data_IF_396918324567
#
_entry.id   IF_396918324567
#
_cell.length_a   1.000
_cell.length_b   1.000
_cell.length_c   1.000
_cell.angle_alpha   90.00
_cell.angle_beta   90.00
_cell.angle_gamma   90.00
#
_symmetry.space_group_name_H-M   'P 1'
#
loop_
_entity.id
_entity.type
_entity.pdbx_description
1 polymer ?
#
# COMPACT_ATOMS: atom_id res chain seq x y z
N UNK A 1 -49.80 19.07 -25.82
CA UNK A 1 -47.99 18.99 -26.25
C UNK A 1 -47.25 18.54 -25.12
N UNK A 2 -46.55 16.90 -25.86
CA UNK A 2 -45.90 16.58 -24.69
C UNK A 2 -44.60 17.08 -24.67
N UNK A 3 -43.71 17.14 -23.51
CA UNK A 3 -42.61 17.74 -23.11
C UNK A 3 -41.84 16.54 -23.14
N UNK A 4 -40.65 16.61 -24.20
CA UNK A 4 -39.64 15.86 -24.57
C UNK A 4 -38.79 15.55 -23.77
N UNK A 5 -38.92 14.22 -23.37
CA UNK A 5 -38.07 13.28 -22.19
C UNK A 5 -36.54 12.94 -22.34
N UNK A 6 -36.61 13.67 -24.04
CA UNK A 6 -35.09 13.20 -24.39
C UNK A 6 -33.25 14.42 -23.97
N UNK A 7 -33.88 15.12 -23.21
CA UNK A 7 -32.72 16.01 -22.22
C UNK A 7 -32.62 15.60 -21.09
N UNK A 8 -32.74 14.61 -20.72
CA UNK A 8 -32.58 14.50 -19.02
C UNK A 8 -31.22 13.48 -18.75
N UNK A 9 -31.62 12.21 -20.29
CA UNK A 9 -30.20 11.22 -19.94
C UNK A 9 -28.81 11.75 -20.37
N UNK A 10 -29.18 12.95 -20.99
CA UNK A 10 -27.32 13.30 -21.73
C UNK A 10 -26.65 14.01 -20.30
N UNK A 11 -27.01 14.36 -19.23
CA UNK A 11 -26.26 15.43 -18.40
C UNK A 11 -25.75 13.78 -17.48
N UNK A 12 -27.05 13.21 -17.25
CA UNK A 12 -26.26 11.57 -16.30
C UNK A 12 -25.51 10.56 -16.64
N UNK A 13 -25.37 10.94 -18.13
CA UNK A 13 -24.36 10.12 -18.99
C UNK A 13 -22.53 11.06 -18.54
N UNK A 14 -22.85 12.28 -18.98
CA UNK A 14 -21.53 12.61 -18.82
C UNK A 14 -21.32 13.17 -17.17
N UNK A 15 -22.01 13.40 -16.67
CA UNK A 15 -21.87 13.14 -15.15
C UNK A 15 -21.03 12.13 -14.69
N UNK A 16 -21.30 10.70 -15.29
CA UNK A 16 -20.55 9.55 -15.25
C UNK A 16 -19.23 8.98 -15.42
N UNK A 17 -19.52 9.41 -16.62
CA UNK A 17 -17.82 9.70 -17.31
C UNK A 17 -17.25 10.50 -16.82
N UNK A 18 -17.48 11.25 -16.51
CA UNK A 18 -16.29 12.79 -15.60
C UNK A 18 -15.97 12.07 -14.47
N UNK A 19 -16.58 11.01 -13.67
CA UNK A 19 -16.38 10.31 -12.82
C UNK A 19 -15.36 9.44 -13.04
N UNK A 20 -14.97 9.16 -14.12
CA UNK A 20 -14.12 7.56 -14.65
C UNK A 20 -12.73 8.20 -15.08
N UNK A 21 -12.56 9.40 -15.79
CA UNK A 21 -11.62 9.91 -15.70
C UNK A 21 -10.49 10.17 -14.92
N UNK A 22 -11.55 10.81 -13.43
CA UNK A 22 -10.36 11.22 -12.41
C UNK A 22 -9.83 10.36 -11.89
N UNK A 23 -10.15 9.10 -11.62
CA UNK A 23 -9.50 7.53 -11.29
C UNK A 23 -8.03 7.24 -11.91
N UNK A 24 -7.51 7.99 -13.34
CA UNK A 24 -6.31 7.36 -14.14
C UNK A 24 -5.47 8.40 -14.13
N UNK A 25 -5.41 9.59 -12.77
CA UNK A 25 -4.34 10.37 -13.00
C UNK A 25 -3.64 10.21 -11.24
N UNK A 26 -3.71 9.27 -10.80
CA UNK A 26 -3.30 8.80 -9.26
C UNK A 26 -1.50 8.01 -9.55
N UNK A 27 -1.43 8.17 -10.51
CA UNK A 27 -0.76 6.98 -11.12
C UNK A 27 1.01 7.24 -10.72
N UNK A 28 1.26 8.67 -9.94
CA UNK A 28 2.56 9.35 -10.04
C UNK A 28 2.51 9.88 -8.17
N UNK A 29 1.88 9.94 -7.86
CA UNK A 29 2.18 10.35 -6.38
C UNK A 29 3.00 9.37 -5.10
N UNK A 30 4.06 9.15 -4.53
CA UNK A 30 4.77 8.52 -4.01
C UNK A 30 3.95 8.38 -2.61
N UNK A 31 3.80 6.67 -3.01
CA UNK A 31 2.62 6.49 -1.31
C UNK A 31 3.25 7.20 -0.01
N UNK A 32 2.19 7.86 1.25
CA UNK A 32 2.63 8.11 2.19
C UNK A 32 3.59 7.40 3.42
N UNK A 33 4.35 7.67 3.85
CA UNK A 33 5.44 6.88 4.45
C UNK A 33 4.13 6.79 5.78
N UNK A 34 4.14 5.82 6.14
CA UNK A 34 3.32 5.23 7.28
C UNK A 34 4.46 5.12 8.46
N UNK A 35 4.00 5.69 9.61
CA UNK A 35 4.90 5.53 11.33
C UNK A 35 4.46 4.20 11.22
N UNK A 36 5.94 4.04 12.04
CA UNK A 36 5.93 2.18 12.26
C UNK A 36 4.57 1.93 13.04
N UNK A 37 4.38 2.68 13.99
CA UNK A 37 3.28 2.52 14.92
C UNK A 37 1.70 2.22 14.41
N UNK A 38 1.83 2.36 12.64
CA UNK A 38 0.57 2.58 12.10
C UNK A 38 0.75 1.57 11.01
N UNK A 39 1.61 0.98 11.08
CA UNK A 39 1.94 -0.49 10.04
C UNK A 39 1.24 -1.33 10.37
N UNK A 40 0.96 -1.81 11.45
CA UNK A 40 -0.02 -3.09 11.49
C UNK A 40 -1.57 -3.23 11.22
N UNK A 41 -1.79 -1.69 10.92
CA UNK A 41 -2.91 -1.24 10.41
C UNK A 41 -3.01 -1.49 9.10
N UNK A 42 -2.11 -1.71 8.04
CA UNK A 42 -1.86 -1.78 6.68
C UNK A 42 -2.40 -3.34 6.65
N UNK A 43 -1.55 -3.88 7.55
CA UNK A 43 -1.28 -5.53 7.55
C UNK A 43 -2.71 -5.98 7.54
N UNK A 44 -3.74 -4.87 8.94
CA UNK A 44 -5.03 -5.40 9.14
C UNK A 44 -6.36 -5.18 8.35
N UNK A 45 -5.91 -3.95 7.46
CA UNK A 45 -6.48 -3.86 5.78
C UNK A 45 -6.61 -4.85 5.21
N UNK A 46 -4.95 -5.49 4.79
CA UNK A 46 -4.80 -6.50 3.61
C UNK A 46 -5.71 -7.39 3.90
N UNK A 47 -5.51 -8.04 5.50
CA UNK A 47 -6.46 -9.06 5.82
C UNK A 47 -7.46 -9.29 5.81
N UNK A 48 -8.30 -7.16 5.77
CA UNK A 48 -9.96 -7.73 6.02
C UNK A 48 -10.27 -7.87 4.16
N UNK A 49 -9.45 -7.04 3.86
CA UNK A 49 -9.97 -6.77 2.04
C UNK A 49 -9.61 -8.60 1.46
N UNK A 50 -8.86 -9.37 1.54
CA UNK A 50 -8.65 -10.34 1.05
C UNK A 50 -9.37 -11.31 1.80
N UNK A 51 -9.94 -11.36 2.74
CA UNK A 51 -10.99 -12.37 3.66
C UNK A 51 -12.30 -11.94 2.98
N UNK A 52 -12.58 -10.63 2.29
CA UNK A 52 -13.84 -9.79 2.06
C UNK A 52 -14.77 -9.48 3.33
N UNK A 53 -13.78 -9.38 4.37
CA UNK A 53 -14.74 -9.67 5.49
C UNK A 53 -15.14 -7.97 6.11
N UNK A 54 -16.40 -7.29 5.97
CA UNK A 54 -16.43 -6.63 6.07
C UNK A 54 -16.90 -5.74 7.73
N UNK A 55 -16.81 -6.37 9.00
CA UNK A 55 -17.09 -6.88 10.24
C UNK A 55 -15.40 -6.35 10.56
N UNK A 56 -14.42 -6.99 10.12
CA UNK A 56 -12.89 -6.40 10.22
C UNK A 56 -12.59 -5.25 9.40
N UNK A 57 -13.14 -4.68 8.09
CA UNK A 57 -12.76 -3.35 7.43
C UNK A 57 -13.46 -2.63 8.69
N UNK A 58 -14.60 -2.78 9.01
CA UNK A 58 -15.27 -1.72 10.39
C UNK A 58 -14.27 -1.21 11.31
N UNK A 59 -13.77 -2.64 11.69
CA UNK A 59 -12.68 -2.57 12.83
C UNK A 59 -11.46 -1.84 12.60
N UNK A 60 -10.87 -1.84 11.49
CA UNK A 60 -10.01 -1.05 11.60
C UNK A 60 -10.64 0.36 10.93
N UNK A 61 -11.28 0.50 10.32
CA UNK A 61 -11.65 1.68 10.12
C UNK A 61 -12.09 2.49 11.00
N UNK A 62 -12.53 2.03 12.44
CA UNK A 62 -12.46 2.40 13.85
C UNK A 62 -11.18 3.12 14.30
N UNK A 63 -10.48 2.14 14.29
CA UNK A 63 -9.02 2.21 14.88
C UNK A 63 -8.14 3.60 14.37
N UNK A 64 -8.23 3.39 12.75
CA UNK A 64 -8.11 4.55 11.51
C UNK A 64 -8.31 5.92 12.71
N UNK A 65 -9.92 6.02 12.29
CA UNK A 65 -10.52 7.28 13.31
C UNK A 65 -9.51 7.47 14.14
N UNK A 66 -9.71 6.18 15.99
CA UNK A 66 -9.09 7.05 16.77
C UNK A 66 -7.70 7.27 16.68
N UNK A 67 -6.92 6.58 16.09
CA UNK A 67 -5.21 6.79 16.21
C UNK A 67 -5.65 8.68 15.67
N UNK A 68 -5.95 9.17 14.45
CA UNK A 68 -6.18 10.16 13.53
C UNK A 68 -6.67 11.15 15.13
N UNK A 69 -7.88 10.83 15.57
CA UNK A 69 -8.28 12.01 16.95
C UNK A 69 -7.18 12.19 18.03
N UNK A 70 -6.73 10.36 18.21
CA UNK A 70 -5.34 10.73 18.97
C UNK A 70 -4.53 11.63 18.89
N UNK A 71 -4.28 11.97 18.09
CA UNK A 71 -2.85 12.72 17.04
C UNK A 71 -1.86 11.68 16.86
N UNK A 72 -1.84 10.65 16.75
CA UNK A 72 -1.27 9.22 16.38
C UNK A 72 -1.23 8.78 14.72
N UNK A 73 -1.95 9.42 14.16
CA UNK A 73 -1.85 9.30 12.74
C UNK A 73 -2.11 10.63 11.99
N UNK A 74 -1.27 11.04 10.70
CA UNK A 74 -1.13 12.64 9.90
C UNK A 74 -2.50 12.00 9.11
N UNK A 75 -2.98 13.10 8.82
CA UNK A 75 -4.04 13.36 7.74
C UNK A 75 -3.73 12.98 6.24
N UNK A 76 -2.37 12.81 5.92
CA UNK A 76 -1.96 12.02 4.58
C UNK A 76 -2.10 10.68 4.96
N UNK A 77 -1.54 9.80 6.30
CA UNK A 77 -2.02 8.55 6.15
C UNK A 77 -3.63 8.19 6.54
N UNK A 78 -4.26 8.95 7.17
CA UNK A 78 -5.62 9.25 7.20
C UNK A 78 -6.47 8.92 5.77
N UNK A 79 -5.84 9.95 4.84
CA UNK A 79 -6.68 9.96 3.95
C UNK A 79 -6.39 8.67 2.93
N UNK A 80 -4.95 7.77 2.76
CA UNK A 80 -5.16 7.01 1.91
C UNK A 80 -5.36 6.16 3.04
N UNK A 81 -5.81 5.45 4.05
CA UNK A 81 -6.88 4.49 4.52
C UNK A 81 -8.26 4.62 4.10
N UNK A 82 -8.72 5.55 4.15
CA UNK A 82 -9.75 6.41 4.24
C UNK A 82 -10.38 5.61 2.80
N UNK A 83 -9.11 6.22 1.40
CA UNK A 83 -8.89 5.66 0.02
C UNK A 83 -9.28 4.21 -0.33
N UNK A 84 -8.76 3.51 0.77
CA UNK A 84 -8.58 2.34 1.17
C UNK A 84 -9.05 1.32 1.09
N UNK A 85 -10.56 1.50 2.21
CA UNK A 85 -11.61 1.38 2.69
C UNK A 85 -12.93 1.66 1.88
N UNK A 86 -13.01 2.91 1.36
CA UNK A 86 -13.93 3.66 0.14
C UNK A 86 -13.54 1.96 -0.97
N UNK A 87 -12.75 2.04 -1.40
CA UNK A 87 -12.48 0.66 -2.56
C UNK A 87 -13.01 -0.55 -1.82
N UNK A 88 -12.76 -0.94 -0.70
CA UNK A 88 -12.76 -2.32 -0.31
C UNK A 88 -14.53 -1.88 -0.19
N UNK A 89 -15.05 -0.85 0.17
CA UNK A 89 -16.66 -0.79 0.61
C UNK A 89 -17.14 -0.75 -0.86
N UNK A 90 -16.81 -0.07 -2.10
CA UNK A 90 -17.04 -0.30 -2.99
C UNK A 90 -17.23 -1.73 -4.01
N UNK A 91 -17.01 -2.56 -3.18
CA UNK A 91 -17.02 -4.36 -3.78
C UNK A 91 -15.57 -4.17 -4.52
N UNK A 92 -14.66 -3.59 -4.31
CA UNK A 92 -13.54 -4.03 -5.24
C UNK A 92 -12.07 -3.98 -4.28
N UNK A 93 -12.69 -5.36 -3.55
CA UNK A 93 -11.81 -5.84 -2.36
C UNK A 93 -10.59 -6.51 -3.29
N UNK A 94 -10.54 -6.71 -4.64
CA UNK A 94 -9.28 -7.57 -5.25
C UNK A 94 -8.09 -6.12 -5.27
N UNK A 95 -8.63 -4.97 -5.69
CA UNK A 95 -8.09 -3.69 -6.31
C UNK A 95 -7.44 -3.16 -4.48
N UNK A 96 -8.34 -3.12 -3.52
CA UNK A 96 -8.23 -2.58 -2.35
C UNK A 96 -7.04 -3.91 -2.01
N UNK A 97 -7.04 -5.15 -1.84
CA UNK A 97 -6.02 -5.47 -1.26
C UNK A 97 -5.11 -5.13 -1.90
N UNK A 98 -4.46 -5.33 -3.23
CA UNK A 98 -3.42 -5.35 -4.21
C UNK A 98 -2.46 -3.80 -3.99
N UNK A 99 -3.47 -2.45 -3.46
CA UNK A 99 -2.96 -1.44 -3.14
C UNK A 99 -2.45 -1.71 -1.72
N UNK A 100 -3.27 -2.12 -0.80
CA UNK A 100 -2.96 -2.27 0.68
C UNK A 100 -1.60 -3.15 0.42
N UNK A 101 -0.94 -4.12 -0.12
CA UNK A 101 0.03 -4.82 -0.30
C UNK A 101 0.95 -4.36 -0.66
N UNK A 102 0.36 -3.64 -1.86
CA UNK A 102 1.58 -2.21 -3.18
C UNK A 102 2.01 -1.38 -1.46
N UNK A 103 1.24 -0.89 -0.85
CA UNK A 103 1.47 0.32 0.12
C UNK A 103 2.51 -0.29 1.32
N UNK A 104 2.07 -1.35 1.90
CA UNK A 104 2.69 -1.92 2.66
C UNK A 104 4.05 -2.69 2.85
N UNK A 105 4.31 -3.02 0.91
CA UNK A 105 5.77 -3.28 0.20
C UNK A 105 6.26 -1.95 0.34
N UNK A 106 6.04 -0.58 0.20
CA UNK A 106 6.89 0.47 0.02
C UNK A 106 7.46 1.08 1.30
N UNK A 107 6.53 0.54 2.38
CA UNK A 107 7.31 0.94 3.74
C UNK A 107 8.28 -0.17 4.25
N UNK A 108 8.19 -1.06 3.81
CA UNK A 108 9.51 -2.11 3.80
C UNK A 108 10.60 -2.00 3.27
N UNK A 109 10.55 -1.59 1.73
CA UNK A 109 11.37 -0.78 0.91
C UNK A 109 12.25 0.11 1.81
N UNK A 110 11.43 1.28 2.15
CA UNK A 110 12.22 2.28 2.99
C UNK A 110 12.98 1.56 4.07
N UNK A 111 12.72 1.01 4.95
CA UNK A 111 13.48 0.59 5.68
C UNK A 111 15.02 -0.54 5.40
N UNK A 112 14.54 -1.01 4.28
CA UNK A 112 16.03 -1.88 3.78
C UNK A 112 16.40 -0.61 2.92
N UNK A 113 16.83 0.63 3.79
CA UNK A 113 18.26 1.25 2.65
C UNK A 113 19.10 0.17 2.82
N UNK A 114 19.83 0.06 1.49
CA UNK A 114 20.74 -0.45 0.87
C UNK A 114 22.04 -0.34 2.09
N UNK A 115 22.43 -1.43 2.42
CA UNK A 115 24.05 -1.53 3.07
C UNK A 115 25.06 -0.66 1.66
N UNK A 116 25.67 0.36 2.14
CA UNK A 116 26.40 1.22 1.22
C UNK A 116 27.01 0.11 0.36
N UNK A 117 27.26 -0.09 -0.86
CA UNK A 117 28.39 -1.04 -1.51
C UNK A 117 29.41 -0.29 -2.08
N UNK A 118 30.24 -0.26 -0.11
CA UNK A 118 31.19 -0.18 -0.26
C UNK A 118 32.08 -0.85 1.08
N UNK A 119 32.87 -1.56 0.48
CA UNK A 119 33.91 -2.29 1.90
C UNK A 119 33.13 -3.87 1.97
N UNK A 120 33.82 -4.72 0.58
CA UNK A 120 35.09 -5.82 1.34
C UNK A 120 34.89 -6.36 0.11
N UNK A 121 36.17 -5.88 -0.48
CA UNK A 121 37.26 -6.41 -1.49
C UNK A 121 38.16 -7.72 -0.65
N UNK A 122 37.20 -9.16 -0.46
CA UNK A 122 38.16 -10.35 -0.35
C UNK A 122 39.20 -10.48 -1.61
N UNK A 123 39.91 -10.64 -1.87
CA UNK A 123 41.07 -10.73 -2.30
C UNK A 123 41.42 -11.89 -2.32
N UNK A 124 41.40 -12.70 -3.31
CA UNK A 124 41.30 -14.11 -3.17
C UNK A 124 43.09 -13.80 -3.91
N UNK A 125 43.92 -13.97 -2.64
CA UNK A 125 45.42 -14.33 -3.55
C UNK A 125 45.67 -16.12 -2.34
N UNK A 126 45.77 -17.01 -2.91
CA UNK A 126 46.12 -17.85 -3.47
C UNK A 126 47.70 -18.50 -2.83
N UNK A 127 47.73 -19.81 -2.61
CA UNK A 127 48.97 -20.20 -2.55
C UNK A 127 50.12 -20.56 -1.41
N UNK A 128 51.10 -21.35 -1.21
CA UNK A 128 51.20 -22.72 -1.14
C UNK A 128 52.20 -23.00 -0.25
N UNK A 129 52.04 -24.70 0.41
CA UNK A 129 53.29 -25.18 0.40
C UNK A 129 52.86 -26.42 1.18
N UNK A 130 53.72 -27.25 0.67
CA UNK A 130 54.01 -28.98 1.01
C UNK A 130 54.50 -28.88 2.43
N UNK A 131 54.42 -30.00 3.27
CA UNK A 131 55.49 -30.77 4.16
C UNK A 131 55.44 -31.76 4.46
N UNK A 132 55.31 -33.25 4.23
CA UNK A 132 55.39 -34.55 4.17
C UNK A 132 56.55 -34.34 6.06
N UNK A 133 55.57 -35.70 6.71
CA UNK A 133 56.40 -36.24 7.89
C UNK A 133 55.50 -37.57 8.92
N UNK A 134 55.11 -38.41 8.39
CA UNK A 134 56.09 -39.86 9.06
C UNK A 134 56.60 -40.02 10.43
N UNK A 135 55.72 -40.75 10.89
CA UNK A 135 56.49 -41.80 12.31
C UNK A 135 55.82 -41.25 13.48
N UNK A 136 55.06 -42.28 14.40
CA UNK A 136 55.46 -43.15 15.17
C UNK A 136 54.37 -44.43 15.37
#
# INVERSE_FOLDING_TARGET
MPRSQATQYTFSVLLLLASCAGFLLIGCSRQPVVEHNNLHLVASLRTACSAQNETWLLGVERAVVKRFDEGAMSETERDEFTRLIALAKSGDWQSAESACFSWEKAQLSRTRAAPDEDSHSHSHDHLHTHASEVGK
#
